data_IF_712943322303
#
_entry.id   IF_712943322303
#
_cell.length_a   1.000
_cell.length_b   1.000
_cell.length_c   1.000
_cell.angle_alpha   90.00
_cell.angle_beta   90.00
_cell.angle_gamma   90.00
#
_symmetry.space_group_name_H-M   'P 1'
#
loop_
_entity.id
_entity.type
_entity.pdbx_description
1 polymer ?
#
# COMPACT_ATOMS: atom_id res chain seq x y z
N UNK A 1 3.84 -16.32 -32.75
CA UNK A 1 4.64 -15.72 -31.57
C UNK A 1 5.24 -16.75 -30.78
N UNK A 2 6.00 -16.76 -30.38
CA UNK A 2 6.98 -18.11 -30.15
C UNK A 2 6.93 -17.44 -28.39
N UNK A 3 5.32 -18.22 -27.60
CA UNK A 3 5.68 -17.94 -26.00
C UNK A 3 6.63 -18.53 -25.20
N UNK A 4 7.77 -17.63 -24.87
CA UNK A 4 9.17 -18.17 -24.33
C UNK A 4 7.88 -18.64 -22.92
N UNK A 5 8.82 -19.83 -22.27
CA UNK A 5 8.18 -20.32 -21.53
C UNK A 5 8.32 -20.01 -19.81
N UNK A 6 7.35 -19.33 -19.26
CA UNK A 6 7.20 -18.49 -17.98
C UNK A 6 8.04 -19.34 -17.15
N UNK A 7 9.24 -18.93 -16.98
CA UNK A 7 10.22 -19.55 -15.65
C UNK A 7 9.99 -19.66 -14.63
N UNK A 8 9.61 -21.12 -14.33
CA UNK A 8 9.12 -21.73 -12.93
C UNK A 8 9.59 -21.02 -11.18
N UNK A 9 10.57 -19.97 -12.11
CA UNK A 9 11.74 -19.17 -11.11
C UNK A 9 11.11 -18.12 -10.70
N UNK A 10 10.13 -17.81 -11.47
CA UNK A 10 9.79 -16.39 -10.63
C UNK A 10 8.68 -16.41 -9.47
N UNK A 11 8.28 -17.52 -9.28
CA UNK A 11 7.23 -18.23 -8.11
C UNK A 11 8.03 -18.23 -6.71
N UNK A 12 8.41 -18.92 -6.94
CA UNK A 12 10.09 -18.59 -5.50
C UNK A 12 10.00 -17.86 -5.29
N UNK A 13 10.29 -16.67 -6.11
CA UNK A 13 10.97 -15.62 -6.02
C UNK A 13 9.91 -14.43 -5.53
N UNK A 14 8.94 -14.74 -5.73
CA UNK A 14 7.48 -13.77 -5.37
C UNK A 14 7.50 -14.37 -3.70
N UNK A 15 7.25 -15.64 -3.49
CA UNK A 15 7.36 -16.09 -2.24
C UNK A 15 8.12 -15.71 -0.87
N UNK A 16 9.35 -15.82 -1.81
CA UNK A 16 10.49 -15.60 -0.86
C UNK A 16 10.27 -14.03 -0.42
N UNK A 17 10.29 -12.69 -1.41
CA UNK A 17 9.88 -11.26 -1.04
C UNK A 17 8.81 -11.09 -0.12
N UNK A 18 7.32 -11.79 -0.40
CA UNK A 18 6.39 -12.10 0.18
C UNK A 18 6.77 -11.98 1.89
N UNK A 19 7.38 -13.24 1.72
CA UNK A 19 8.37 -14.21 3.30
C UNK A 19 8.80 -13.32 4.40
N UNK A 20 9.43 -12.12 3.15
CA UNK A 20 10.35 -11.00 3.87
C UNK A 20 9.46 -9.69 4.47
N UNK A 21 8.26 -9.31 3.27
CA UNK A 21 7.51 -8.71 4.11
C UNK A 21 6.50 -9.29 5.58
N UNK A 22 6.32 -10.63 5.02
CA UNK A 22 5.48 -11.19 6.68
C UNK A 22 6.47 -11.26 7.63
N UNK A 23 7.89 -11.40 7.82
CA UNK A 23 8.76 -10.82 8.76
C UNK A 23 8.88 -9.93 8.90
N UNK A 24 9.08 -9.17 8.57
CA UNK A 24 8.60 -7.16 9.10
C UNK A 24 7.72 -6.95 9.77
N UNK A 25 6.51 -7.38 9.16
CA UNK A 25 5.31 -7.65 9.92
C UNK A 25 4.93 -8.46 11.46
N UNK A 26 5.49 -9.48 11.48
CA UNK A 26 5.89 -10.21 12.78
C UNK A 26 6.67 -9.44 13.50
N UNK A 27 7.86 -9.15 13.29
CA UNK A 27 8.93 -8.39 13.89
C UNK A 27 7.89 -6.77 14.39
N UNK A 28 7.58 -6.33 13.55
CA UNK A 28 6.31 -4.86 14.06
C UNK A 28 4.97 -5.58 15.44
N UNK A 29 4.91 -6.46 14.77
CA UNK A 29 3.77 -7.74 15.81
C UNK A 29 4.23 -7.14 17.69
N UNK A 30 5.80 -8.47 17.23
CA UNK A 30 6.67 -8.75 18.65
C UNK A 30 6.92 -7.30 19.32
N UNK A 31 7.48 -6.55 18.39
CA UNK A 31 7.75 -4.70 18.92
C UNK A 31 6.94 -4.09 19.51
N UNK A 32 5.87 -3.74 18.83
CA UNK A 32 4.24 -3.40 19.11
C UNK A 32 4.09 -3.68 20.79
N UNK A 33 3.89 -4.90 20.79
CA UNK A 33 3.58 -5.47 22.24
C UNK A 33 4.53 -5.54 22.97
N UNK A 34 6.05 -5.07 22.93
CA UNK A 34 6.75 -5.31 23.86
C UNK A 34 6.83 -3.47 24.57
N UNK A 35 5.88 -2.47 23.89
CA UNK A 35 6.25 -1.49 24.28
C UNK A 35 4.65 -0.43 24.04
N UNK A 36 3.75 -1.89 24.48
CA UNK A 36 2.34 -1.23 24.74
C UNK A 36 1.47 -0.63 25.43
N UNK A 37 2.01 -1.14 26.82
CA UNK A 37 1.51 -0.19 28.23
C UNK A 37 2.54 1.20 28.15
N UNK A 38 3.60 1.42 27.08
CA UNK A 38 4.44 3.06 27.56
C UNK A 38 3.34 4.09 26.81
N UNK A 39 2.33 3.84 26.32
CA UNK A 39 1.42 4.66 25.28
C UNK A 39 0.18 4.45 25.10
N UNK A 40 -0.92 5.41 25.62
CA UNK A 40 -2.02 4.76 25.52
C UNK A 40 -3.06 4.68 24.43
N UNK A 41 -2.61 5.16 23.59
CA UNK A 41 -2.90 4.76 21.85
C UNK A 41 -2.06 3.97 20.95
N UNK A 42 -1.70 2.91 21.43
CA UNK A 42 -0.68 2.17 20.43
C UNK A 42 -1.07 1.41 19.65
N UNK A 43 -1.48 1.34 18.49
CA UNK A 43 -2.19 0.58 17.34
C UNK A 43 -0.79 -0.53 17.48
N UNK A 44 -1.59 -1.74 17.77
CA UNK A 44 -0.52 -2.89 17.48
C UNK A 44 -1.15 -3.97 16.99
N UNK A 45 -0.44 -4.77 15.82
CA UNK A 45 -1.07 -6.00 15.61
C UNK A 45 -0.97 -7.38 15.65
N UNK A 46 -2.14 -7.59 15.36
CA UNK A 46 -2.64 -9.11 16.47
C UNK A 46 -1.86 -10.26 15.26
N UNK A 47 -2.07 -11.29 15.90
CA UNK A 47 -1.83 -13.00 15.14
C UNK A 47 -2.86 -12.90 13.65
N UNK A 48 -4.17 -12.49 14.07
CA UNK A 48 -4.81 -12.63 12.96
C UNK A 48 -4.94 -11.20 11.65
N UNK A 49 -4.11 -10.38 12.07
CA UNK A 49 -3.83 -9.54 10.52
C UNK A 49 -2.92 -10.35 10.13
N UNK A 50 -1.42 -11.06 10.32
CA UNK A 50 -0.64 -12.14 9.83
C UNK A 50 -1.18 -13.26 9.33
N UNK A 51 -2.51 -13.58 9.45
CA UNK A 51 -2.83 -14.80 9.56
C UNK A 51 -4.25 -14.53 8.21
N UNK A 52 -4.42 -12.96 8.18
CA UNK A 52 -5.36 -12.78 7.09
C UNK A 52 -4.44 -12.32 5.68
N UNK A 53 -2.85 -11.94 6.30
CA UNK A 53 -2.11 -11.88 4.71
C UNK A 53 -1.63 -13.34 4.44
N UNK A 54 -1.88 -14.33 4.94
CA UNK A 54 -1.35 -15.95 4.16
C UNK A 54 -2.36 -16.02 3.26
N UNK A 55 -3.97 -15.15 2.98
CA UNK A 55 -4.78 -14.92 1.71
C UNK A 55 -4.11 -14.49 0.42
N UNK A 56 -2.90 -13.84 0.74
CA UNK A 56 -2.25 -13.11 -0.41
C UNK A 56 -1.38 -14.33 -1.35
N UNK A 57 -1.29 -15.58 -1.01
CA UNK A 57 0.23 -16.36 -0.91
C UNK A 57 -0.92 -17.19 -2.38
N UNK A 58 -1.91 -17.47 -2.59
CA UNK A 58 -2.36 -18.10 -3.46
C UNK A 58 -2.63 -17.20 -4.89
N UNK A 59 -2.24 -15.83 -4.61
CA UNK A 59 -2.57 -14.52 -5.40
C UNK A 59 -1.00 -14.58 -6.38
N UNK A 60 0.02 -15.07 -5.60
CA UNK A 60 1.24 -14.59 -5.97
C UNK A 60 1.70 -15.62 -7.31
N UNK A 61 0.71 -16.70 -7.23
CA UNK A 61 1.10 -17.81 -8.28
C UNK A 61 0.18 -17.73 -9.34
N UNK A 62 -1.18 -16.88 -9.32
CA UNK A 62 -2.50 -16.31 -9.75
C UNK A 62 -1.93 -15.39 -11.03
N UNK A 63 -1.52 -14.04 -10.22
CA UNK A 63 -1.13 -12.68 -10.79
C UNK A 63 -0.60 -12.92 -12.40
N UNK A 64 0.17 -13.90 -12.24
CA UNK A 64 0.81 -13.83 -14.28
C UNK A 64 -0.20 -15.17 -15.15
N UNK A 65 -1.12 -15.43 -14.31
CA UNK A 65 -2.28 -15.70 -14.98
C UNK A 65 -3.65 -14.33 -15.48
N UNK A 66 -3.27 -13.45 -14.88
CA UNK A 66 -4.15 -12.44 -15.43
C UNK A 66 -3.27 -11.42 -16.00
N UNK A 67 -1.64 -11.85 -16.37
CA UNK A 67 -1.58 -11.06 -17.30
C UNK A 67 -0.76 -10.06 -16.16
N UNK A 68 -0.49 -9.87 -14.90
CA UNK A 68 -0.11 -9.17 -14.04
C UNK A 68 1.33 -9.67 -13.80
N UNK A 69 2.70 -8.82 -13.66
CA UNK A 69 3.94 -9.04 -13.80
C UNK A 69 4.50 -9.50 -12.30
N UNK A 70 5.34 -10.74 -12.07
CA UNK A 70 5.74 -10.87 -11.02
C UNK A 70 6.90 -9.96 -10.26
N UNK A 71 7.03 -10.03 -8.51
CA UNK A 71 7.29 -8.88 -8.50
C UNK A 71 8.96 -8.40 -9.01
N UNK A 72 9.47 -9.52 -8.84
CA UNK A 72 11.08 -9.30 -9.53
C UNK A 72 11.31 -9.49 -11.15
N UNK A 73 10.35 -9.28 -11.90
CA UNK A 73 10.52 -9.78 -13.32
C UNK A 73 11.20 -8.77 -13.68
N UNK A 74 12.48 -9.90 -14.62
CA UNK A 74 13.78 -9.22 -15.00
C UNK A 74 13.74 -8.10 -16.06
N UNK A 75 12.47 -7.93 -16.83
CA UNK A 75 12.19 -6.62 -18.28
C UNK A 75 12.18 -5.51 -17.38
N UNK A 76 11.88 -5.49 -16.13
CA UNK A 76 11.32 -4.60 -15.27
C UNK A 76 12.33 -3.82 -14.67
N UNK A 77 12.88 -2.68 -15.05
CA UNK A 77 13.56 -1.99 -13.73
C UNK A 77 13.88 -1.38 -12.56
N UNK A 78 14.62 -1.31 -11.59
CA UNK A 78 14.51 -0.90 -10.71
C UNK A 78 13.80 0.92 -10.56
N UNK A 79 14.37 1.60 -11.36
CA UNK A 79 13.85 2.69 -11.47
C UNK A 79 12.13 2.55 -11.65
N UNK A 80 11.79 1.95 -12.61
CA UNK A 80 10.21 1.75 -12.65
C UNK A 80 9.38 0.97 -11.52
N UNK A 81 10.32 -0.39 -10.65
CA UNK A 81 10.06 -0.80 -9.65
C UNK A 81 9.85 -0.05 -8.12
N UNK A 82 10.97 0.81 -8.18
CA UNK A 82 10.81 1.06 -6.58
C UNK A 82 11.10 2.39 -7.01
N UNK A 83 11.67 3.66 -7.50
CA UNK A 83 12.48 4.88 -7.51
C UNK A 83 10.88 5.95 -8.18
N UNK A 84 10.44 5.36 -8.99
CA UNK A 84 9.01 6.19 -9.66
C UNK A 84 8.09 6.09 -9.17
N UNK A 85 7.89 4.94 -8.59
CA UNK A 85 6.66 4.67 -7.34
C UNK A 85 6.49 5.57 -6.21
N UNK A 86 8.23 5.54 -5.37
CA UNK A 86 8.34 6.45 -4.39
C UNK A 86 8.11 7.59 -4.51
N UNK A 87 9.17 8.17 -5.46
CA UNK A 87 9.06 9.45 -5.64
C UNK A 87 7.48 10.09 -5.68
N UNK A 88 6.53 9.39 -6.17
CA UNK A 88 5.16 9.81 -6.79
C UNK A 88 4.44 9.36 -5.05
N UNK A 89 4.56 8.01 -4.39
CA UNK A 89 4.01 8.51 -3.02
C UNK A 89 4.62 9.60 -2.61
N UNK A 90 5.91 10.03 -2.60
CA UNK A 90 6.48 11.21 -1.57
C UNK A 90 5.66 12.05 -2.09
N UNK A 91 5.00 12.34 -3.20
CA UNK A 91 4.35 13.81 -3.36
C UNK A 91 3.51 13.47 -2.96
N UNK A 92 2.74 12.76 -3.15
CA UNK A 92 1.57 12.66 -2.15
C UNK A 92 1.58 13.05 -0.72
N UNK A 93 2.56 12.35 0.34
CA UNK A 93 2.33 12.41 1.30
C UNK A 93 2.92 13.59 1.63
N UNK A 94 3.75 14.27 1.29
CA UNK A 94 4.03 16.02 0.90
C UNK A 94 3.05 17.00 0.75
N UNK A 95 2.48 16.75 -0.57
CA UNK A 95 1.09 17.20 0.05
C UNK A 95 0.20 17.19 0.82
N UNK A 96 0.05 15.95 1.54
CA UNK A 96 -0.71 15.88 2.48
C UNK A 96 -0.43 16.45 4.21
N UNK A 97 0.96 16.66 4.19
CA UNK A 97 1.57 17.19 4.81
C UNK A 97 1.23 18.57 5.09
N UNK A 98 1.23 19.47 3.70
CA UNK A 98 1.30 20.72 3.31
C UNK A 98 -0.19 21.09 3.69
N UNK A 99 -1.11 20.26 2.81
CA UNK A 99 -2.37 20.68 2.85
C UNK A 99 -3.23 20.52 4.34
N UNK A 100 -2.93 19.37 5.42
CA UNK A 100 -3.60 19.27 6.55
C UNK A 100 -2.67 19.54 7.63
N UNK A 101 -1.60 19.44 7.56
CA UNK A 101 -1.14 19.77 8.67
C UNK A 101 -0.75 21.34 8.83
N UNK A 102 -0.43 21.98 7.57
CA UNK A 102 0.73 23.18 7.21
C UNK A 102 -0.64 24.11 6.91
N UNK A 103 -1.72 23.79 6.59
CA UNK A 103 -3.17 24.42 6.26
C UNK A 103 -4.29 24.39 6.79
N UNK A 104 -4.35 23.14 6.80
CA UNK A 104 -5.82 22.93 7.80
C UNK A 104 -5.80 22.93 9.52
N UNK A 105 -4.63 22.98 9.96
CA UNK A 105 -4.29 22.51 11.12
C UNK A 105 -2.62 22.96 11.83
N UNK A 106 -2.70 24.35 11.52
CA UNK A 106 -1.35 24.99 11.72
C UNK A 106 -0.83 24.85 13.20
N UNK A 107 -2.15 24.83 14.37
CA UNK A 107 -1.17 24.07 15.36
C UNK A 107 -0.99 23.35 15.27
N UNK A 108 -0.12 23.55 16.40
CA UNK A 108 1.13 22.65 17.47
C UNK A 108 -0.04 21.54 17.77
N UNK A 109 -0.11 20.22 17.61
CA UNK A 109 -0.23 19.25 18.27
C UNK A 109 -0.03 19.51 19.64
N UNK A 110 -1.01 18.50 20.58
CA UNK A 110 -0.42 18.69 21.83
C UNK A 110 -0.48 17.16 22.57
N UNK A 111 -0.69 16.56 21.71
CA UNK A 111 -0.47 14.76 21.58
C UNK A 111 -0.08 14.09 20.73
N UNK A 112 0.64 12.87 20.59
CA UNK A 112 0.68 12.54 19.17
C UNK A 112 -0.80 11.74 18.88
N UNK A 113 -1.15 12.04 17.51
CA UNK A 113 -2.46 12.02 16.70
C UNK A 113 -2.43 10.18 16.68
N UNK A 114 -4.10 9.72 16.46
CA UNK A 114 -3.83 8.60 16.62
C UNK A 114 -3.05 7.92 15.28
N UNK A 115 -3.66 8.85 14.05
CA UNK A 115 -2.91 8.46 12.88
C UNK A 115 -0.96 8.52 12.52
N UNK A 116 -0.75 9.27 13.73
CA UNK A 116 0.89 8.89 13.74
C UNK A 116 0.86 7.94 14.79
N UNK A 117 2.18 7.43 14.88
CA UNK A 117 2.64 6.49 16.52
C UNK A 117 3.84 6.25 16.44
N UNK A 118 4.61 5.67 17.29
CA UNK A 118 5.87 6.52 18.03
C UNK A 118 6.88 5.89 16.74
N UNK A 119 7.90 6.89 17.09
CA UNK A 119 9.26 6.27 16.58
C UNK A 119 10.44 5.41 17.26
N UNK A 120 10.96 4.47 17.02
CA UNK A 120 10.80 3.75 15.92
C UNK A 120 9.77 2.30 15.31
N UNK A 121 8.69 2.65 16.25
CA UNK A 121 7.88 1.63 16.02
C UNK A 121 7.03 1.92 14.76
N UNK A 122 6.85 2.85 14.27
CA UNK A 122 6.15 3.55 13.45
C UNK A 122 6.39 2.53 12.34
N UNK A 123 7.67 3.12 11.66
CA UNK A 123 8.33 1.85 10.73
C UNK A 123 7.69 0.43 10.29
N UNK A 124 7.63 -0.31 11.19
CA UNK A 124 7.81 -1.62 11.54
C UNK A 124 5.94 -1.71 11.06
N UNK A 125 4.95 -0.98 11.52
CA UNK A 125 3.37 -0.32 11.90
C UNK A 125 3.01 -0.02 10.20
N UNK A 126 3.37 1.11 9.77
CA UNK A 126 3.17 1.73 8.43
C UNK A 126 3.77 0.20 7.46
N UNK A 127 4.99 0.00 7.48
CA UNK A 127 4.91 -0.76 6.28
C UNK A 127 4.36 -2.12 6.33
N UNK A 128 3.57 -2.53 7.71
CA UNK A 128 2.64 -4.08 7.82
C UNK A 128 1.19 -3.37 6.96
N UNK A 129 0.88 -2.21 7.48
CA UNK A 129 -0.17 -1.76 7.25
C UNK A 129 -0.11 -1.34 5.45
N UNK A 130 0.72 -0.58 5.17
CA UNK A 130 0.95 -0.71 3.71
C UNK A 130 0.80 -1.78 2.97
N UNK A 131 1.75 -3.05 3.52
CA UNK A 131 1.70 -4.28 2.78
C UNK A 131 0.39 -4.91 2.60
N UNK A 132 -0.88 -4.60 4.05
CA UNK A 132 -2.23 -5.43 4.11
C UNK A 132 -2.68 -4.58 2.83
N UNK A 133 -2.94 -3.31 3.26
CA UNK A 133 -4.03 -2.42 2.14
C UNK A 133 -3.48 -3.18 0.38
N UNK A 134 -2.27 -2.81 0.65
CA UNK A 134 -2.20 -3.98 -0.92
C UNK A 134 -2.31 -5.08 -1.18
N UNK A 135 -2.45 -6.10 -0.17
CA UNK A 135 -2.35 -7.47 -0.75
C UNK A 135 -4.28 -7.26 -0.51
N UNK A 136 -4.87 -6.48 0.07
CA UNK A 136 -6.38 -6.76 0.06
C UNK A 136 -7.01 -5.79 -1.11
N UNK A 137 -6.28 -5.05 -1.02
CA UNK A 137 -6.80 -3.61 -2.06
C UNK A 137 -6.55 -3.55 -3.76
N UNK A 138 -5.24 -4.99 -3.57
CA UNK A 138 -4.91 -4.64 -4.96
C UNK A 138 -4.15 -5.73 -5.54
N UNK A 139 -3.55 -6.47 -5.16
CA UNK A 139 -3.00 -7.88 -5.21
C UNK A 139 -4.40 -9.03 -5.86
N UNK A 140 -5.17 -9.21 -4.11
CA UNK A 140 -6.63 -10.14 -4.19
C UNK A 140 -7.49 -9.40 -4.97
N UNK A 141 -7.69 -8.34 -5.03
CA UNK A 141 -9.17 -7.95 -5.51
C UNK A 141 -8.90 -7.66 -7.65
N UNK A 142 -7.54 -6.83 -7.92
CA UNK A 142 -7.50 -6.73 -9.12
C UNK A 142 -7.06 -7.98 -10.25
N UNK A 143 -6.42 -8.81 -9.08
CA UNK A 143 -6.10 -10.26 -9.64
C UNK A 143 -6.86 -11.38 -9.79
N UNK A 144 -8.04 -11.53 -9.00
CA UNK A 144 -9.24 -11.70 -9.31
C UNK A 144 -10.25 -11.18 -10.18
N UNK A 145 -10.41 -10.16 -10.53
CA UNK A 145 -11.15 -9.31 -11.28
C UNK A 145 -10.68 -9.58 -12.84
N UNK A 146 -9.47 -9.56 -13.09
CA UNK A 146 -8.82 -9.50 -14.49
C UNK A 146 -8.88 -11.14 -14.63
N UNK A 147 -8.84 -11.91 -13.38
CA UNK A 147 -9.36 -13.37 -14.05
C UNK A 147 -10.88 -14.03 -14.53
N UNK A 148 -11.44 -13.27 -13.52
CA UNK A 148 -12.97 -13.33 -13.89
C UNK A 148 -13.59 -12.71 -15.14
N UNK A 149 -13.08 -11.44 -15.67
CA UNK A 149 -12.62 -11.22 -17.16
C UNK A 149 -12.08 -12.29 -18.00
N UNK A 150 -11.04 -12.94 -17.85
CA UNK A 150 -10.46 -13.66 -18.93
C UNK A 150 -11.02 -15.04 -18.87
N UNK A 151 -11.57 -15.42 -18.15
CA UNK A 151 -13.19 -16.56 -18.09
C UNK A 151 -14.38 -16.31 -19.06
N UNK A 152 -14.44 -15.33 -18.43
CA UNK A 152 -16.04 -14.76 -18.81
C UNK A 152 -15.69 -14.45 -20.42
N UNK A 153 -14.48 -13.76 -20.89
CA UNK A 153 -14.11 -13.33 -22.01
C UNK A 153 -13.36 -13.69 -23.37
N UNK A 154 -12.92 -14.87 -22.69
CA UNK A 154 -11.88 -15.52 -23.15
C UNK A 154 -10.76 -15.07 -23.75
N UNK A 155 -10.35 -14.10 -22.28
CA UNK A 155 -9.19 -13.18 -22.68
C UNK A 155 -9.47 -11.80 -23.68
N UNK A 156 -11.19 -11.98 -24.44
CA UNK A 156 -10.96 -10.61 -25.11
C UNK A 156 -11.22 -9.02 -24.02
N UNK A 157 -10.82 -7.99 -24.45
CA UNK A 157 -10.99 -6.65 -23.11
C UNK A 157 -10.36 -7.15 -22.55
N UNK A 158 -9.38 -7.66 -22.57
CA UNK A 158 -8.43 -7.09 -21.18
C UNK A 158 -8.11 -5.90 -20.76
N UNK A 159 -7.76 -4.96 -21.43
CA UNK A 159 -8.11 -3.29 -21.04
C UNK A 159 -9.20 -2.96 -20.95
N UNK A 160 -10.40 -3.09 -21.28
CA UNK A 160 -11.25 -2.64 -20.28
C UNK A 160 -11.84 -3.20 -19.29
N UNK A 161 -11.42 -4.60 -18.71
CA UNK A 161 -11.20 -5.45 -17.58
C UNK A 161 -10.75 -4.87 -16.40
N UNK A 162 -9.19 -4.29 -17.08
CA UNK A 162 -8.18 -4.12 -16.32
C UNK A 162 -8.68 -2.37 -15.49
N UNK A 163 -9.04 -1.71 -16.23
CA UNK A 163 -9.24 -0.30 -16.14
C UNK A 163 -10.61 -0.08 -15.86
N UNK A 164 -11.79 -0.90 -15.73
CA UNK A 164 -12.71 -1.10 -14.60
C UNK A 164 -12.80 -1.39 -13.21
N UNK A 165 -11.76 -2.48 -13.36
CA UNK A 165 -10.65 -3.22 -12.23
C UNK A 165 -10.33 -1.87 -11.22
N UNK A 166 -9.13 -1.42 -12.16
CA UNK A 166 -8.70 -0.30 -11.53
C UNK A 166 -9.39 0.99 -10.83
N UNK A 167 -10.53 1.16 -11.49
CA UNK A 167 -11.15 2.59 -11.07
C UNK A 167 -12.56 1.79 -9.68
N UNK A 168 -12.81 0.41 -9.89
CA UNK A 168 -13.43 0.06 -8.73
C UNK A 168 -12.63 -0.45 -7.63
N UNK A 169 -11.58 -0.92 -7.24
CA UNK A 169 -10.61 -1.05 -6.25
C UNK A 169 -10.35 0.33 -5.94
N UNK A 170 -9.72 1.12 -6.66
CA UNK A 170 -9.26 2.38 -6.28
C UNK A 170 -9.82 3.49 -5.68
N UNK A 171 -11.66 3.16 -5.91
CA UNK A 171 -12.80 4.44 -4.92
C UNK A 171 -12.62 3.29 -3.39
N UNK A 172 -12.63 2.47 -3.39
CA UNK A 172 -12.19 1.50 -1.81
C UNK A 172 -11.73 2.28 -0.77
N UNK A 173 -10.73 1.82 -0.73
CA UNK A 173 -10.13 2.66 0.16
C UNK A 173 -10.86 4.72 0.34
N UNK A 174 -10.97 5.66 0.10
CA UNK A 174 -11.45 6.41 0.40
C UNK A 174 -12.40 6.83 0.63
N UNK A 175 -13.89 5.72 -0.01
CA UNK A 175 -15.05 5.53 0.56
C UNK A 175 -15.06 5.22 1.84
N UNK A 176 -14.31 3.84 2.29
CA UNK A 176 -14.25 3.34 3.65
C UNK A 176 -13.21 4.73 4.42
N UNK A 177 -12.65 5.08 4.36
CA UNK A 177 -12.22 6.31 4.76
C UNK A 177 -12.61 7.76 4.98
N UNK A 178 -13.21 8.04 4.74
CA UNK A 178 -14.06 9.24 4.19
C UNK A 178 -14.13 9.85 5.45
N UNK A 179 -14.09 10.73 5.53
CA UNK A 179 -12.92 11.97 6.69
C UNK A 179 -14.32 12.52 6.66
N UNK A 180 -14.58 12.75 8.13
CA UNK A 180 -15.78 13.86 8.72
C UNK A 180 -14.68 15.39 8.98
N UNK A 181 -15.34 16.07 8.59
CA UNK A 181 -15.04 17.54 8.68
C UNK A 181 -15.81 18.07 7.31
N UNK A 182 -14.92 19.60 7.59
CA UNK A 182 -14.98 20.74 5.99
C UNK A 182 -15.38 19.96 5.03
N UNK A 183 -16.55 20.41 3.85
CA UNK A 183 -16.71 20.06 2.75
C UNK A 183 -15.16 19.80 1.96
N UNK A 184 -14.49 20.28 2.32
CA UNK A 184 -13.52 21.01 1.25
C UNK A 184 -12.21 19.79 1.49
N UNK A 185 -12.13 19.63 2.66
CA UNK A 185 -11.30 18.38 3.31
C UNK A 185 -12.18 17.21 2.74
N UNK A 186 -13.13 16.72 2.81
CA UNK A 186 -13.76 15.42 2.58
C UNK A 186 -13.69 15.12 0.98
N UNK A 187 -13.67 16.57 -0.03
CA UNK A 187 -13.91 16.25 -1.39
C UNK A 187 -11.84 16.48 -1.81
N UNK A 188 -10.90 16.74 -1.14
CA UNK A 188 -9.69 16.50 -1.10
C UNK A 188 -9.10 15.53 -0.87
N UNK A 189 -9.55 14.89 0.59
CA UNK A 189 -9.41 12.92 0.59
C UNK A 189 -9.84 12.24 -0.62
N UNK A 190 -11.02 12.54 -0.62
CA UNK A 190 -11.76 11.07 -1.40
C UNK A 190 -11.05 11.51 -2.59
N UNK A 191 -10.60 12.41 -3.37
CA UNK A 191 -10.01 12.90 -4.56
C UNK A 191 -8.54 12.55 -4.82
N UNK A 192 -7.30 13.17 -3.55
CA UNK A 192 -5.68 12.61 -3.69
C UNK A 192 -5.66 10.98 -3.24
N UNK A 193 -7.00 10.69 -2.57
CA UNK A 193 -7.11 9.00 -2.39
C UNK A 193 -7.82 7.98 -3.32
N UNK A 194 -8.66 8.69 -4.20
CA UNK A 194 -8.83 8.12 -5.59
C UNK A 194 -7.69 7.87 -6.13
N UNK A 195 -7.01 9.10 -6.76
CA UNK A 195 -5.95 9.19 -7.56
C UNK A 195 -4.50 8.60 -7.13
N UNK A 196 -4.12 8.44 -6.26
CA UNK A 196 -3.55 7.63 -5.39
C UNK A 196 -3.10 6.26 -6.05
N UNK A 197 -4.46 6.08 -5.03
CA UNK A 197 -4.86 4.78 -5.60
C UNK A 197 -5.32 4.09 -6.91
N UNK A 198 -5.36 4.95 -7.71
CA UNK A 198 -5.50 4.89 -9.55
C UNK A 198 -4.25 4.25 -9.65
N UNK A 199 -2.99 4.96 -9.74
CA UNK A 199 -1.50 5.57 -9.66
C UNK A 199 -1.04 3.85 -9.26
N UNK A 200 -1.42 3.19 -8.08
CA UNK A 200 -0.94 2.60 -7.53
C UNK A 200 -1.28 1.16 -8.83
N UNK A 201 -2.71 0.97 -9.01
CA UNK A 201 -2.98 -0.18 -9.70
C UNK A 201 -2.36 0.22 -11.29
N UNK A 202 -2.44 1.51 -11.72
CA UNK A 202 -1.64 1.31 -12.80
C UNK A 202 0.33 1.01 -12.89
N UNK A 203 1.00 1.08 -11.80
CA UNK A 203 1.72 0.44 -11.29
C UNK A 203 1.77 -0.73 -10.93
N UNK A 204 0.70 -1.39 -10.66
CA UNK A 204 0.69 -2.72 -10.42
C UNK A 204 0.92 -3.73 -11.77
N UNK A 205 0.10 -2.96 -12.66
CA UNK A 205 0.07 -3.51 -14.10
C UNK A 205 1.29 -3.49 -14.47
N UNK A 206 2.01 -2.16 -14.76
CA UNK A 206 2.79 -2.16 -15.28
C UNK A 206 4.74 -2.60 -14.87
N UNK A 207 4.68 -2.30 -13.93
CA UNK A 207 5.88 -2.69 -12.64
C UNK A 207 5.33 -4.06 -11.92
N UNK A 208 4.29 -4.52 -11.54
CA UNK A 208 4.21 -5.57 -10.27
C UNK A 208 4.05 -5.17 -8.89
N UNK A 209 3.43 -5.72 -8.37
CA UNK A 209 3.03 -5.44 -6.99
C UNK A 209 3.88 -4.74 -6.29
N UNK A 210 5.18 -4.78 -6.15
CA UNK A 210 5.94 -3.75 -5.44
C UNK A 210 6.12 -2.87 -5.79
N UNK A 211 5.47 -2.01 -7.13
CA UNK A 211 5.35 -1.00 -7.79
C UNK A 211 4.23 -0.34 -6.60
N UNK A 212 3.22 -1.37 -6.76
CA UNK A 212 2.06 -0.42 -6.24
C UNK A 212 2.28 -0.45 -4.39
N UNK A 213 3.09 -1.30 -4.14
CA UNK A 213 3.55 -1.30 -2.47
C UNK A 213 4.46 0.01 -2.59
N UNK A 214 5.68 0.19 -3.27
CA UNK A 214 6.38 1.17 -3.06
C UNK A 214 6.05 2.92 -3.11
N UNK A 215 4.79 2.90 -4.20
CA UNK A 215 3.80 4.23 -3.82
C UNK A 215 3.51 4.10 -2.62
N UNK A 216 2.61 3.19 -2.00
CA UNK A 216 2.08 3.64 -0.47
C UNK A 216 3.07 3.53 0.50
N UNK A 217 4.01 2.71 0.42
CA UNK A 217 5.64 3.02 1.31
C UNK A 217 6.09 4.38 1.08
N UNK A 218 6.22 4.95 -0.18
CA UNK A 218 6.31 6.28 0.07
C UNK A 218 5.85 7.34 0.21
N UNK A 219 4.04 7.27 -0.14
CA UNK A 219 3.35 8.39 0.93
C UNK A 219 3.08 8.07 2.59
N UNK A 220 3.61 6.80 2.83
CA UNK A 220 3.65 6.50 4.32
C UNK A 220 5.40 7.05 5.10
N UNK A 221 5.44 6.95 4.16
CA UNK A 221 7.29 7.94 4.72
C UNK A 221 7.08 9.03 5.25
N UNK A 222 6.21 10.04 4.15
CA UNK A 222 5.98 11.62 4.70
C UNK A 222 4.76 11.93 5.66
N UNK A 223 3.83 10.95 4.96
CA UNK A 223 2.27 11.67 5.95
C UNK A 223 2.92 10.88 7.39
N UNK A 224 3.16 9.95 7.59
CA UNK A 224 2.75 8.87 8.86
C UNK A 224 4.25 8.78 9.55
N UNK A 225 5.57 8.71 8.65
CA UNK A 225 6.79 8.76 10.06
C UNK A 225 7.41 9.81 10.12
N UNK A 226 7.63 10.41 9.19
CA UNK A 226 8.18 11.75 9.33
C UNK A 226 7.85 12.71 9.61
N UNK A 227 6.39 12.95 9.63
CA UNK A 227 5.31 13.71 10.14
C UNK A 227 5.54 12.72 11.54
N UNK A 228 5.05 11.79 11.83
CA UNK A 228 5.31 11.46 13.48
C UNK A 228 6.69 11.96 14.18
N UNK A 229 7.88 11.40 13.38
CA UNK A 229 8.81 11.87 14.33
C UNK A 229 9.03 13.58 14.64
N UNK A 230 8.57 14.21 13.26
CA UNK A 230 8.69 15.59 13.39
C UNK A 230 7.73 16.15 14.40
N UNK A 231 6.22 15.29 14.91
CA UNK A 231 5.66 15.86 16.05
C UNK A 231 6.03 15.18 17.09
N UNK A 232 6.30 13.87 17.45
CA UNK A 232 6.98 13.32 18.75
C UNK A 232 8.24 14.20 19.17
N UNK A 233 9.35 14.79 18.50
CA UNK A 233 10.53 14.96 18.81
C UNK A 233 10.38 16.62 18.83
N UNK A 234 9.30 17.46 17.83
CA UNK A 234 9.37 18.92 18.68
C UNK A 234 8.13 19.63 18.44
N UNK A 235 7.57 18.68 18.18
CA UNK A 235 6.13 19.85 18.74
C UNK A 235 6.06 18.97 19.70
N UNK A 236 6.09 18.16 20.64
CA UNK A 236 5.56 17.84 21.86
C UNK A 236 6.60 18.02 22.96
N UNK A 237 7.69 18.67 22.83
CA UNK A 237 8.65 19.12 23.56
C UNK A 237 8.77 20.60 24.13
#
# INVERSE_FOLDING_TARGET
>A
MVTKPIKAKGKYINLAVYGVCLLISVAGLVYGNTIKYNYSFLRVWEYQNILFLLLGIPFLFLQTKANLPNFLETNISNKQRFLTPALIGAAFGILDVVIIKMILHPEHYTELPPFLQPFPYSVFLYFSGAFEIEVFYRLIPLTLFLLTGKWIAKGKYFNVFFWTGAVLTSLREPLEQLPDGPVLFMIYSLVTGFIMNYLQAIHFKKSGFLASLTVRLGHYLFWHILLGVYVEYYELL
#
